data_IF_268533791295
#
_entry.id   IF_268533791295
#
_cell.length_a   1.000
_cell.length_b   1.000
_cell.length_c   1.000
_cell.angle_alpha   90.00
_cell.angle_beta   90.00
_cell.angle_gamma   90.00
#
_symmetry.space_group_name_H-M   'P 1'
#
loop_
_entity.id
_entity.type
_entity.pdbx_description
1 polymer ?
#
# COMPACT_ATOMS: atom_id res chain seq x y z
N UNK A 1 -2.97 25.25 16.34
CA UNK A 1 -1.94 24.43 16.61
C UNK A 1 -2.05 23.44 15.50
N UNK A 2 -1.18 22.25 15.07
CA UNK A 2 -1.13 21.02 14.42
C UNK A 2 -1.16 20.24 15.85
N UNK A 3 -1.82 19.70 16.03
CA UNK A 3 -2.11 18.51 17.00
C UNK A 3 -0.96 17.41 17.34
N UNK A 4 -0.71 16.89 18.37
CA UNK A 4 0.41 16.04 18.66
C UNK A 4 0.16 14.67 17.66
N UNK A 5 -0.88 13.96 16.94
CA UNK A 5 -0.58 13.12 16.20
C UNK A 5 -1.21 13.86 14.06
N UNK A 6 -0.45 13.33 13.48
CA UNK A 6 -0.86 13.26 12.66
C UNK A 6 -1.90 11.79 12.10
N UNK A 7 -2.79 12.47 11.09
CA UNK A 7 -4.00 11.37 11.14
C UNK A 7 -3.75 10.89 9.58
N UNK A 8 -3.58 9.35 9.40
CA UNK A 8 -3.05 8.98 7.69
C UNK A 8 -4.68 8.33 7.25
N UNK A 9 -4.35 8.89 6.40
CA UNK A 9 -5.84 8.52 5.16
C UNK A 9 -5.55 7.72 4.04
N UNK A 10 -6.65 7.34 3.53
CA UNK A 10 -5.82 6.66 1.99
C UNK A 10 -5.45 7.06 1.20
N UNK A 11 -5.82 8.52 1.06
CA UNK A 11 -4.74 9.68 -0.17
C UNK A 11 -3.58 9.66 0.03
N UNK A 12 -2.89 9.58 1.67
CA UNK A 12 -1.86 10.41 1.70
C UNK A 12 -0.81 9.20 1.43
N UNK A 13 -1.28 7.56 0.81
CA UNK A 13 -0.78 6.69 0.47
C UNK A 13 -0.52 6.74 -0.76
N UNK A 14 -1.10 8.20 -2.21
CA UNK A 14 -1.04 8.56 -3.16
C UNK A 14 -0.56 9.86 -3.49
N UNK A 15 -1.69 10.45 -3.78
CA UNK A 15 -1.40 11.80 -4.51
C UNK A 15 -1.80 12.98 -2.90
N UNK A 16 -2.07 13.06 -2.21
CA UNK A 16 -2.62 13.40 -1.39
C UNK A 16 -1.74 14.72 -0.09
N UNK A 17 -1.12 15.32 -0.19
CA UNK A 17 -0.19 15.90 0.56
C UNK A 17 -0.61 16.67 1.62
N UNK A 18 -1.82 17.07 2.10
CA UNK A 18 -2.60 17.03 3.13
C UNK A 18 -2.50 16.65 4.15
N UNK A 19 -2.83 17.13 5.54
CA UNK A 19 -2.82 16.13 6.94
C UNK A 19 -3.49 17.10 7.52
N UNK A 20 -4.19 15.83 8.14
CA UNK A 20 -4.88 16.55 9.53
C UNK A 20 -4.16 15.82 10.75
N UNK A 21 -4.50 16.77 11.63
CA UNK A 21 -3.93 16.52 13.26
C UNK A 21 -4.76 16.21 14.39
N UNK A 22 -4.68 15.40 14.94
CA UNK A 22 -5.12 15.16 16.55
C UNK A 22 -4.54 15.51 17.69
N UNK A 23 -5.15 15.55 18.65
CA UNK A 23 -4.56 15.89 19.89
C UNK A 23 -5.43 14.41 20.98
N UNK A 24 -6.23 13.59 20.32
CA UNK A 24 -6.67 12.35 21.33
C UNK A 24 -5.53 11.74 20.96
N UNK A 25 -5.81 10.77 22.39
CA UNK A 25 -5.10 9.94 22.78
C UNK A 25 -5.92 8.45 23.00
N UNK A 26 -5.33 7.46 21.68
CA UNK A 26 -6.11 6.69 21.64
C UNK A 26 -5.48 5.52 22.23
N UNK A 27 -6.39 4.32 21.92
CA UNK A 27 -5.60 2.80 22.25
C UNK A 27 -4.56 2.33 21.37
N UNK A 28 -3.68 1.86 21.93
CA UNK A 28 -2.36 1.35 20.44
C UNK A 28 -2.77 0.89 19.54
N UNK A 29 -4.14 0.03 19.35
CA UNK A 29 -4.47 -0.94 18.31
C UNK A 29 -5.12 0.39 16.74
N UNK A 30 -4.94 1.65 17.09
CA UNK A 30 -5.73 2.65 16.42
C UNK A 30 -4.25 3.94 15.95
N UNK A 31 -2.74 3.37 16.21
CA UNK A 31 -1.52 3.84 15.74
C UNK A 31 -1.34 2.85 15.13
N UNK A 32 -0.37 3.36 13.99
CA UNK A 32 0.74 2.76 12.96
C UNK A 32 1.74 3.21 13.70
N UNK A 33 2.32 2.11 13.33
CA UNK A 33 4.40 2.89 14.03
C UNK A 33 5.05 2.03 12.08
N UNK A 34 6.27 2.80 12.31
CA UNK A 34 7.38 2.38 11.29
C UNK A 34 7.15 0.91 11.41
N UNK A 35 7.16 0.29 10.04
CA UNK A 35 7.18 -1.14 10.01
C UNK A 35 5.80 -1.99 10.01
N UNK A 36 4.92 -1.13 10.12
CA UNK A 36 3.46 -1.81 10.64
C UNK A 36 2.88 -2.13 9.20
N UNK A 37 2.43 -3.06 8.84
CA UNK A 37 1.54 -3.52 7.61
C UNK A 37 0.34 -3.05 7.58
N UNK A 38 -0.15 -1.85 6.56
CA UNK A 38 -1.62 -1.61 6.58
C UNK A 38 -1.74 -2.38 5.25
N UNK A 39 -3.58 -1.84 4.94
CA UNK A 39 -3.52 -2.09 4.02
C UNK A 39 -5.40 -1.41 3.72
N UNK A 40 -5.36 -0.31 2.65
CA UNK A 40 -6.43 0.77 2.40
C UNK A 40 -7.29 -0.46 1.69
N UNK A 41 -8.42 -0.34 2.05
CA UNK A 41 -9.75 -0.90 1.55
C UNK A 41 -10.93 -0.23 0.82
N UNK A 42 -11.06 1.17 1.09
CA UNK A 42 -11.89 1.83 0.11
C UNK A 42 -10.77 3.30 -0.86
N UNK A 43 -11.88 3.29 -1.49
CA UNK A 43 -11.25 3.95 -2.36
C UNK A 43 -10.39 3.56 -3.55
N UNK A 44 -8.86 3.48 -2.84
CA UNK A 44 -7.86 2.87 -3.23
C UNK A 44 -7.48 1.62 -2.36
N UNK A 45 -7.59 0.46 -2.97
CA UNK A 45 -7.47 -0.97 -2.61
C UNK A 45 -5.37 -0.76 -2.19
N UNK A 46 -4.67 -1.96 -1.57
CA UNK A 46 -3.85 -2.72 -1.61
C UNK A 46 -3.12 -2.41 0.15
N UNK A 47 -1.98 -3.20 0.25
CA UNK A 47 -1.40 -3.58 1.13
C UNK A 47 0.31 -1.72 1.16
N UNK A 48 0.38 -1.69 2.38
CA UNK A 48 1.68 -0.46 2.42
C UNK A 48 1.64 -0.92 3.72
N UNK A 49 3.26 -0.29 3.49
CA UNK A 49 4.52 -0.84 4.82
C UNK A 49 4.58 0.46 5.19
N UNK A 50 3.98 0.72 6.42
CA UNK A 50 4.47 2.30 7.12
C UNK A 50 5.48 2.86 7.39
N UNK A 51 6.57 3.96 6.90
CA UNK A 51 7.20 4.18 7.30
C UNK A 51 8.24 5.02 7.79
N UNK A 52 6.63 6.05 8.29
CA UNK A 52 7.28 6.89 8.93
C UNK A 52 7.03 6.95 10.72
N UNK A 53 6.73 7.92 11.46
CA UNK A 53 6.61 7.63 12.64
C UNK A 53 5.37 7.55 13.10
N UNK A 54 4.81 7.55 14.72
CA UNK A 54 3.73 6.79 15.24
C UNK A 54 2.33 8.07 14.53
N UNK A 55 1.45 7.37 14.23
CA UNK A 55 0.51 8.12 13.84
C UNK A 55 -0.61 7.44 13.79
N UNK A 56 -2.01 8.37 14.13
CA UNK A 56 -3.11 7.56 13.97
C UNK A 56 -3.39 7.51 12.45
N UNK A 57 -4.22 6.20 12.53
CA UNK A 57 -4.40 5.85 11.08
C UNK A 57 -6.95 5.76 11.18
N UNK A 58 -6.61 6.51 9.66
CA UNK A 58 -8.23 6.72 9.56
C UNK A 58 -8.87 5.08 9.19
N UNK A 59 -10.13 4.48 9.68
CA UNK A 59 -10.72 3.88 9.92
C UNK A 59 -11.07 2.77 8.24
N UNK A 60 -10.58 3.60 7.20
CA UNK A 60 -10.92 3.03 5.92
C UNK A 60 -9.20 2.22 5.49
N UNK A 61 -8.43 2.21 6.50
CA UNK A 61 -7.43 1.62 6.54
C UNK A 61 -7.45 0.78 7.90
N UNK A 62 -7.09 -0.40 7.47
CA UNK A 62 -6.43 -2.04 8.83
C UNK A 62 -5.18 -2.32 8.74
N UNK A 63 -5.27 -2.25 10.26
CA UNK A 63 -3.44 -2.37 10.61
C UNK A 63 -3.58 -3.93 10.75
N UNK A 64 -2.70 -4.81 9.76
CA UNK A 64 -2.59 -6.18 9.71
C UNK A 64 -1.61 -6.97 10.47
N UNK A 65 -1.63 -7.74 11.53
CA UNK A 65 -1.02 -8.35 12.57
C UNK A 65 -0.86 -10.01 11.62
N UNK A 66 0.75 -10.19 11.38
CA UNK A 66 0.78 -11.52 10.60
C UNK A 66 1.22 -12.18 12.04
N UNK A 67 0.64 -13.67 11.95
CA UNK A 67 1.28 -14.70 12.31
C UNK A 67 2.47 -15.26 12.44
N UNK A 68 2.82 -15.62 13.18
CA UNK A 68 4.49 -16.30 13.13
C UNK A 68 4.97 -17.19 12.23
N UNK A 69 3.78 -17.59 11.51
CA UNK A 69 4.20 -18.87 9.93
C UNK A 69 3.84 -18.07 8.79
N UNK A 70 3.81 -16.46 8.56
CA UNK A 70 4.07 -15.63 7.65
C UNK A 70 4.91 -14.69 7.80
N UNK A 71 6.02 -14.40 6.84
CA UNK A 71 6.90 -13.55 6.42
C UNK A 71 6.21 -12.22 6.07
N UNK A 72 6.57 -11.21 6.07
CA UNK A 72 6.10 -9.96 5.85
C UNK A 72 6.10 -9.01 4.36
N UNK A 73 6.91 -9.64 4.13
CA UNK A 73 7.37 -9.47 2.90
C UNK A 73 6.67 -10.05 1.53
N UNK A 74 6.64 -11.48 2.05
CA UNK A 74 6.10 -12.26 1.14
C UNK A 74 4.24 -12.07 1.08
N UNK A 75 3.68 -11.25 2.64
CA UNK A 75 2.68 -11.08 3.19
C UNK A 75 2.54 -9.94 2.28
N UNK A 76 3.01 -8.98 2.00
CA UNK A 76 2.51 -7.79 1.32
C UNK A 76 2.42 -8.13 -0.71
N UNK A 77 3.28 -9.35 -1.11
CA UNK A 77 2.96 -9.85 -2.27
C UNK A 77 1.48 -10.91 -2.60
N UNK A 78 1.33 -11.35 -1.37
CA UNK A 78 0.01 -12.30 -1.46
C UNK A 78 -1.02 -10.90 -1.38
N UNK A 79 -0.52 -10.26 -1.00
CA UNK A 79 -2.37 -8.80 -0.63
C UNK A 79 -2.30 -8.11 -1.95
N UNK A 80 -1.13 -8.08 -2.63
CA UNK A 80 -0.77 -7.10 -4.15
C UNK A 80 -1.58 -8.38 -4.93
N UNK A 81 -0.95 -9.20 -4.92
CA UNK A 81 -1.84 -10.53 -5.99
C UNK A 81 -3.09 -10.37 -5.98
N UNK A 82 -4.00 -10.57 -4.83
CA UNK A 82 -5.22 -10.42 -4.22
C UNK A 82 -6.14 -9.44 -4.43
N UNK A 83 -5.47 -8.23 -4.78
CA UNK A 83 -5.98 -7.06 -4.73
C UNK A 83 -5.92 -7.50 -6.56
N UNK A 84 -4.85 -7.75 -7.34
CA UNK A 84 -5.50 -7.91 -8.63
C UNK A 84 -6.27 -8.82 -9.30
N UNK A 85 -6.78 -9.35 -8.40
CA UNK A 85 -7.62 -10.75 -8.69
C UNK A 85 -9.28 -10.11 -8.68
N UNK A 86 -9.11 -9.32 -7.23
CA UNK A 86 -10.29 -8.81 -7.00
C UNK A 86 -10.36 -6.99 -8.12
N UNK A 87 -9.71 -7.15 -8.55
CA UNK A 87 -9.89 -5.82 -9.44
C UNK A 87 -10.30 -5.92 -10.97
N UNK A 88 -10.16 -7.57 -11.43
CA UNK A 88 -10.29 -8.22 -12.71
C UNK A 88 -11.21 -9.41 -12.70
N UNK A 89 -11.58 -9.23 -11.37
CA UNK A 89 -13.20 -9.65 -11.27
C UNK A 89 -14.24 -8.81 -10.90
N UNK A 90 -13.86 -7.56 -11.56
CA UNK A 90 -15.30 -6.66 -12.13
C UNK A 90 -15.52 -6.85 -13.52
N UNK A 91 -16.41 -7.56 -12.87
CA UNK A 91 -17.52 -7.95 -14.50
C UNK A 91 -19.17 -7.15 -14.25
N UNK A 92 -18.97 -5.62 -14.52
CA UNK A 92 -19.66 -4.55 -14.43
C UNK A 92 -19.74 -3.76 -13.31
N UNK A 93 -19.93 -3.94 -12.06
CA UNK A 93 -20.11 -3.41 -10.92
C UNK A 93 -18.74 -2.30 -10.61
N UNK A 94 -19.57 -1.01 -10.39
CA UNK A 94 -18.86 0.27 -10.69
C UNK A 94 -18.01 0.35 -8.90
N UNK A 95 -18.54 -0.89 -7.94
CA UNK A 95 -17.81 -0.66 -6.76
C UNK A 95 -17.50 -2.27 -6.29
N UNK A 96 -16.14 -2.42 -5.78
CA UNK A 96 -15.70 -3.33 -4.95
C UNK A 96 -15.54 -3.25 -3.61
N UNK A 97 -16.44 -4.58 -2.63
CA UNK A 97 -16.46 -4.12 -1.52
C UNK A 97 -15.83 -5.27 -0.78
N UNK A 98 -14.46 -4.90 -0.17
CA UNK A 98 -13.60 -5.45 0.08
C UNK A 98 -14.20 -5.78 1.76
N UNK A 99 -14.33 -6.92 1.85
CA UNK A 99 -14.94 -7.00 3.85
C UNK A 99 -13.78 -7.76 4.66
N UNK A 100 -13.53 -7.10 6.17
CA UNK A 100 -12.85 -7.58 6.84
C UNK A 100 -12.92 -9.31 6.95
N UNK A 101 -13.93 -9.84 7.36
CA UNK A 101 -14.42 -10.96 7.31
C UNK A 101 -13.76 -12.16 6.04
N UNK A 102 -14.04 -11.16 4.48
CA UNK A 102 -14.06 -11.98 3.26
C UNK A 102 -12.27 -12.06 3.05
N UNK A 103 -11.68 -11.11 3.88
CA UNK A 103 -10.02 -11.21 3.68
C UNK A 103 -9.53 -12.06 4.82
N UNK A 104 -10.34 -12.32 6.14
CA UNK A 104 -9.65 -13.14 6.81
C UNK A 104 -10.19 -14.89 6.78
N UNK A 105 -11.58 -15.05 5.77
CA UNK A 105 -11.89 -16.74 5.77
C UNK A 105 -10.88 -16.77 4.46
N UNK A 106 -10.15 -15.92 3.93
CA UNK A 106 -9.18 -16.75 2.57
C UNK A 106 -8.32 -17.47 2.67
N UNK A 107 -8.44 -19.24 2.24
CA UNK A 107 -7.62 -20.10 2.33
C UNK A 107 -6.50 -19.57 1.07
N UNK A 108 -5.43 -19.49 1.78
CA UNK A 108 -4.12 -19.24 1.01
C UNK A 108 -2.74 -20.64 1.11
N UNK A 109 -2.39 -20.98 0.05
CA UNK A 109 -1.25 -21.82 0.15
C UNK A 109 0.09 -20.96 0.10
N UNK A 110 0.66 -21.30 1.12
CA UNK A 110 2.34 -20.81 1.31
C UNK A 110 3.04 -21.92 1.52
N UNK A 111 4.54 -21.16 1.26
CA UNK A 111 5.67 -22.41 1.20
C UNK A 111 5.47 -22.71 2.96
N UNK A 112 6.06 -23.55 3.80
CA UNK A 112 6.25 -23.88 4.74
C UNK A 112 7.68 -22.90 5.18
N UNK A 113 8.38 -22.87 4.70
CA UNK A 113 9.84 -22.57 5.03
C UNK A 113 9.86 -20.95 4.97
N UNK A 114 9.82 -20.08 6.74
CA UNK A 114 9.63 -18.72 6.11
C UNK A 114 11.04 -18.00 5.00
N UNK A 115 12.41 -18.75 5.29
CA UNK A 115 13.23 -18.81 4.70
C UNK A 115 12.97 -18.41 3.20
N UNK A 116 11.87 -19.44 2.64
CA UNK A 116 11.65 -19.41 1.32
C UNK A 116 10.80 -18.34 1.07
N UNK A 117 9.66 -17.97 1.44
CA UNK A 117 9.01 -17.12 1.89
C UNK A 117 9.64 -15.57 2.02
N UNK A 118 10.78 -14.98 2.74
CA UNK A 118 11.05 -14.28 2.69
C UNK A 118 11.87 -13.88 1.49
N UNK A 119 12.81 -14.89 0.41
CA UNK A 119 13.03 -14.74 -0.73
C UNK A 119 12.27 -14.65 -1.72
N UNK A 120 10.83 -14.99 -2.09
CA UNK A 120 10.31 -15.38 -3.08
C UNK A 120 9.18 -13.56 -2.35
N UNK A 121 9.31 -12.85 -1.52
CA UNK A 121 8.68 -11.65 -1.02
C UNK A 121 9.93 -10.41 -1.44
N UNK A 122 11.02 -10.80 -1.41
CA UNK A 122 11.87 -9.85 -1.51
C UNK A 122 12.29 -10.30 -3.16
N UNK A 123 12.32 -11.08 -4.28
CA UNK A 123 12.49 -11.28 -4.98
C UNK A 123 11.58 -10.55 -5.71
N UNK A 124 9.96 -9.95 -5.90
CA UNK A 124 9.09 -9.74 -6.22
C UNK A 124 8.95 -7.84 -6.07
N UNK A 125 8.98 -7.64 -4.94
CA UNK A 125 9.53 -6.27 -4.25
C UNK A 125 10.50 -4.92 -4.84
N UNK A 126 11.94 -6.26 -5.20
CA UNK A 126 12.82 -5.68 -6.42
C UNK A 126 12.37 -5.70 -7.66
N UNK A 127 11.76 -6.44 -8.21
CA UNK A 127 10.75 -6.47 -9.56
C UNK A 127 10.05 -5.17 -9.63
N UNK A 128 9.28 -4.95 -8.62
CA UNK A 128 8.49 -3.53 -8.56
C UNK A 128 9.07 -2.39 -8.29
N UNK A 129 10.20 -2.32 -7.48
CA UNK A 129 11.47 -1.57 -7.65
C UNK A 129 12.10 -1.23 -8.74
N UNK A 130 12.44 -2.08 -9.89
CA UNK A 130 12.36 -1.81 -11.06
C UNK A 130 11.77 -1.34 -11.91
N UNK A 131 10.27 -1.74 -11.90
CA UNK A 131 9.20 -1.32 -12.83
C UNK A 131 9.13 -0.04 -12.27
N UNK A 132 9.15 0.37 -11.16
CA UNK A 132 8.81 1.94 -10.57
C UNK A 132 10.14 2.83 -10.96
N UNK A 133 10.69 2.01 -10.99
CA UNK A 133 12.08 2.67 -11.60
C UNK A 133 12.65 3.02 -13.09
N UNK A 134 12.26 1.80 -13.55
CA UNK A 134 11.79 2.56 -15.36
C UNK A 134 10.68 3.49 -15.94
N UNK A 135 9.27 3.48 -15.22
CA UNK A 135 8.36 4.20 -15.26
C UNK A 135 8.97 5.85 -14.72
N UNK A 136 9.69 5.72 -14.08
CA UNK A 136 10.11 7.00 -13.54
C UNK A 136 10.88 7.87 -14.99
N UNK A 137 11.45 6.82 -15.30
CA UNK A 137 12.80 7.00 -16.38
C UNK A 137 12.00 7.25 -17.66
N UNK A 138 10.97 6.73 -18.27
CA UNK A 138 10.10 6.95 -19.17
C UNK A 138 9.37 7.96 -19.18
N UNK A 139 8.56 8.64 -17.91
CA UNK A 139 8.22 9.92 -17.70
C UNK A 139 8.90 10.93 -17.65
N UNK A 140 10.26 10.72 -17.19
CA UNK A 140 11.08 11.80 -17.42
C UNK A 140 11.71 12.03 -18.75
N UNK A 141 11.63 11.28 -19.61
CA UNK A 141 11.94 11.19 -21.08
C UNK A 141 10.91 11.53 -21.59
N UNK A 142 9.64 11.27 -21.51
CA UNK A 142 8.11 12.21 -21.96
C UNK A 142 8.54 13.65 -21.79
N UNK A 143 9.13 14.22 -20.36
CA UNK A 143 8.91 15.20 -20.15
C UNK A 143 10.28 16.12 -20.56
N UNK A 144 11.33 15.62 -21.24
CA UNK A 144 12.08 16.01 -21.40
C UNK A 144 11.77 16.30 -23.29
N UNK A 145 11.49 15.12 -23.97
CA UNK A 145 10.75 15.03 -25.35
C UNK A 145 10.17 16.57 -25.15
N UNK A 146 8.94 16.95 -24.58
CA UNK A 146 7.54 17.69 -24.25
C UNK A 146 8.09 18.88 -24.36
N UNK A 147 9.36 19.31 -23.98
CA UNK A 147 10.14 20.39 -23.27
C UNK A 147 11.08 20.60 -24.95
N UNK A 148 11.45 19.71 -25.48
CA UNK A 148 12.32 19.83 -26.35
C UNK A 148 11.29 20.60 -27.73
N UNK A 149 10.62 19.44 -27.65
CA UNK A 149 9.24 20.13 -28.94
C UNK A 149 8.87 21.08 -28.79
N UNK A 150 8.62 22.15 -27.57
CA UNK A 150 8.16 23.08 -27.50
C UNK A 150 8.55 24.44 -27.82
N UNK A 151 10.26 23.89 -27.31
CA UNK A 151 10.96 25.05 -27.88
C UNK A 151 11.50 25.13 -29.22
N UNK A 152 10.97 23.75 -30.16
CA UNK A 152 11.60 23.93 -31.76
C UNK A 152 9.88 24.19 -32.57
N UNK A 153 8.90 24.77 -31.88
CA UNK A 153 7.68 25.51 -32.49
C UNK A 153 7.75 26.98 -32.10
N UNK A 154 8.54 27.65 -31.53
CA UNK A 154 8.64 28.74 -31.16
C UNK A 154 10.35 29.30 -32.65
#
# INVERSE_FOLDING_TARGET
>A
SKGKYKVLRVGNFYTNDSWYYSDMELEDKFYAQKGDLLYTWSATFGPHIWCGDKIIYHYHIWKIELSYALDKSFAVQLLEQDKQSILSDKNGSTMVHITKVGMEEKNILLPISLVEQAKIGTYFQNLDNLITLQQRKVEKLKNIKKALLNKMLI
#
